data_IF_336633534723
#
_entry.id   IF_336633534723
#
_cell.length_a   1.000
_cell.length_b   1.000
_cell.length_c   1.000
_cell.angle_alpha   90.00
_cell.angle_beta   90.00
_cell.angle_gamma   90.00
#
_symmetry.space_group_name_H-M   'P 1'
#
loop_
_entity.id
_entity.type
_entity.pdbx_description
1 polymer ?
#
# COMPACT_ATOMS: atom_id res chain seq x y z
N UNK A 1 10.23 35.84 -11.18
CA UNK A 1 10.71 35.40 -10.33
C UNK A 1 11.06 35.67 -8.97
N UNK A 2 10.96 36.48 -7.84
CA UNK A 2 10.70 36.64 -7.15
C UNK A 2 9.37 35.73 -6.08
N UNK A 3 8.28 36.28 -6.79
CA UNK A 3 7.08 35.37 -6.60
C UNK A 3 7.48 33.78 -6.89
N UNK A 4 7.81 33.23 -8.23
CA UNK A 4 8.13 31.82 -8.53
C UNK A 4 9.16 31.16 -7.17
N UNK A 5 9.98 32.41 -7.07
CA UNK A 5 10.54 31.39 -5.68
C UNK A 5 10.05 31.43 -4.32
N UNK A 6 9.20 32.36 -4.18
CA UNK A 6 8.58 32.48 -2.78
C UNK A 6 7.46 31.13 -3.10
N UNK A 7 6.77 30.98 -4.16
CA UNK A 7 5.62 30.36 -4.57
C UNK A 7 6.12 28.48 -4.49
N UNK A 8 7.71 28.05 -4.83
CA UNK A 8 8.03 27.26 -4.64
C UNK A 8 8.67 26.93 -3.16
N UNK A 9 8.81 27.89 -2.61
CA UNK A 9 9.25 27.65 -0.53
C UNK A 9 8.20 27.43 -0.21
N UNK A 10 7.05 28.10 -0.43
CA UNK A 10 5.46 28.07 0.27
C UNK A 10 4.64 26.82 -0.05
N UNK A 11 5.25 26.46 -1.38
CA UNK A 11 4.43 24.85 -2.06
C UNK A 11 5.38 24.05 -1.62
N UNK A 12 6.71 24.53 -0.96
CA UNK A 12 7.39 23.22 -0.59
C UNK A 12 6.94 21.98 0.06
N UNK A 13 7.57 20.34 0.11
CA UNK A 13 6.84 19.58 1.38
C UNK A 13 7.27 19.95 2.11
N UNK A 14 8.17 20.75 2.84
CA UNK A 14 8.34 20.55 4.00
C UNK A 14 7.31 21.75 4.60
N UNK A 15 6.77 22.40 4.02
CA UNK A 15 6.23 23.80 4.47
C UNK A 15 4.56 22.59 4.80
N UNK A 16 4.46 21.73 4.13
CA UNK A 16 3.20 21.10 3.75
C UNK A 16 3.27 20.21 5.61
N UNK A 17 4.66 19.58 5.55
CA UNK A 17 4.80 18.66 6.70
C UNK A 17 4.69 20.00 8.37
N UNK A 18 5.72 20.90 7.84
CA UNK A 18 5.76 21.64 8.98
C UNK A 18 4.02 22.35 9.45
N UNK A 19 2.79 22.10 8.54
CA UNK A 19 1.65 23.03 8.51
C UNK A 19 1.28 21.37 9.35
N UNK A 20 0.97 20.37 8.99
CA UNK A 20 0.69 19.12 8.99
C UNK A 20 1.13 18.72 10.96
N UNK A 21 2.46 19.31 11.27
CA UNK A 21 2.77 18.88 13.03
C UNK A 21 2.24 19.64 13.58
N UNK A 22 2.21 21.27 12.99
CA UNK A 22 1.42 22.03 13.94
C UNK A 22 -0.25 22.04 13.89
N UNK A 23 -0.58 21.53 13.14
CA UNK A 23 -2.21 21.03 12.83
C UNK A 23 -2.50 19.35 14.10
N UNK A 24 -1.40 18.66 14.26
CA UNK A 24 -1.41 17.88 15.08
C UNK A 24 -1.14 18.70 16.80
N UNK A 25 -0.15 19.11 16.72
CA UNK A 25 0.34 19.85 17.78
C UNK A 25 -1.05 20.73 19.12
N UNK A 26 -1.52 21.71 17.69
CA UNK A 26 -2.59 22.31 17.87
C UNK A 26 -4.19 21.53 18.32
N UNK A 27 -4.04 20.84 17.94
CA UNK A 27 -4.56 19.19 18.35
C UNK A 27 -4.81 18.77 19.55
N UNK A 28 -3.54 18.36 20.12
CA UNK A 28 -2.85 17.99 21.26
C UNK A 28 -3.34 19.01 22.53
N UNK A 29 -2.36 19.92 22.29
CA UNK A 29 -3.21 20.96 23.45
C UNK A 29 -4.26 21.56 23.56
N UNK A 30 -5.16 21.67 22.73
CA UNK A 30 -6.50 21.48 22.70
C UNK A 30 -7.18 20.71 23.25
N UNK A 31 -7.14 19.20 22.83
CA UNK A 31 -7.45 17.99 23.70
C UNK A 31 -7.37 17.63 25.29
N UNK A 32 -5.75 18.12 25.04
CA UNK A 32 -5.28 18.25 26.62
C UNK A 32 -5.85 19.36 27.50
N UNK A 33 -5.86 20.31 27.56
CA UNK A 33 -6.69 21.29 28.04
C UNK A 33 -8.31 21.02 28.46
N UNK A 34 -8.72 20.90 27.45
CA UNK A 34 -10.00 20.05 27.48
C UNK A 34 -10.38 19.00 28.45
N UNK A 35 -9.40 17.94 28.26
CA UNK A 35 -9.43 16.83 29.23
C UNK A 35 -8.76 17.23 30.66
N UNK A 36 -7.77 17.96 30.77
CA UNK A 36 -7.17 18.59 32.24
C UNK A 36 -8.59 19.25 32.87
N UNK A 37 -9.26 19.62 32.19
CA UNK A 37 -10.34 20.57 32.87
C UNK A 37 -11.59 20.03 33.75
N UNK A 38 -11.62 18.29 32.54
CA UNK A 38 -12.68 17.68 33.03
C UNK A 38 -12.51 17.08 34.12
N UNK A 39 -11.20 16.43 33.69
CA UNK A 39 -10.88 15.51 35.03
C UNK A 39 -10.16 16.36 36.41
N UNK A 40 -10.37 17.68 35.96
CA UNK A 40 -10.07 18.45 37.56
C UNK A 40 -11.21 17.44 38.76
N UNK A 41 -12.28 17.29 38.30
CA UNK A 41 -13.41 16.92 39.20
C UNK A 41 -13.29 15.52 39.67
N UNK A 42 -12.42 14.69 39.09
CA UNK A 42 -12.36 13.50 39.22
C UNK A 42 -10.90 13.17 39.87
N UNK A 43 -9.65 13.67 39.32
CA UNK A 43 -7.97 13.63 39.96
C UNK A 43 -7.79 14.82 40.38
N UNK A 44 -7.31 14.63 41.43
CA UNK A 44 -7.13 16.26 42.44
C UNK A 44 -5.63 16.22 42.11
N UNK A 45 -4.92 15.14 41.83
CA UNK A 45 -2.98 15.11 41.48
C UNK A 45 -3.28 16.08 40.37
N UNK A 46 -2.30 17.17 40.24
CA UNK A 46 -2.28 17.80 38.93
C UNK A 46 -1.10 17.25 37.87
N UNK A 47 -0.50 16.21 38.71
CA UNK A 47 0.71 15.61 37.56
C UNK A 47 0.22 14.56 37.02
N UNK A 48 -0.88 13.32 37.65
CA UNK A 48 -1.63 12.85 37.40
C UNK A 48 -2.70 13.18 36.63
N UNK A 49 -3.49 14.33 36.32
CA UNK A 49 -4.50 14.54 35.17
C UNK A 49 -3.82 15.28 33.96
N UNK A 50 -2.49 16.01 34.40
CA UNK A 50 -1.80 16.70 33.03
C UNK A 50 -1.38 14.98 32.29
N UNK A 51 -0.64 13.69 32.57
CA UNK A 51 0.03 12.74 32.30
C UNK A 51 -1.22 11.75 31.57
N UNK A 52 -1.78 11.87 32.52
CA UNK A 52 -3.36 11.14 32.00
C UNK A 52 -4.03 11.94 30.10
N UNK A 53 -4.17 13.06 30.16
CA UNK A 53 -4.92 13.91 29.54
C UNK A 53 -3.73 14.06 28.35
N UNK A 54 -2.77 14.09 28.68
CA UNK A 54 -1.34 13.63 27.40
C UNK A 54 -1.58 12.34 26.41
N UNK A 55 -1.66 11.47 27.31
CA UNK A 55 -1.52 10.01 27.38
C UNK A 55 -3.14 9.74 26.35
N UNK A 56 -3.92 10.62 26.37
CA UNK A 56 -5.62 10.30 25.73
C UNK A 56 -5.44 10.78 24.44
N UNK A 57 -4.90 12.35 24.31
CA UNK A 57 -4.87 13.38 23.67
C UNK A 57 -3.72 12.93 22.24
N UNK A 58 -2.80 12.27 22.82
CA UNK A 58 -1.82 12.00 21.23
C UNK A 58 -2.46 10.97 20.41
N UNK A 59 -3.34 9.66 20.47
CA UNK A 59 -4.21 9.23 19.51
C UNK A 59 -5.24 9.67 19.26
N UNK A 60 -6.03 10.68 20.24
CA UNK A 60 -7.42 11.21 19.47
C UNK A 60 -6.87 12.63 18.12
N UNK A 61 -5.24 13.29 18.58
CA UNK A 61 -4.86 14.07 17.65
C UNK A 61 -4.43 13.44 16.27
N UNK A 62 -3.40 12.04 16.43
CA UNK A 62 -3.32 11.01 15.28
C UNK A 62 -4.59 10.69 14.77
N UNK A 63 -5.58 10.30 15.11
CA UNK A 63 -7.19 9.96 14.80
C UNK A 63 -7.57 11.25 13.79
N UNK A 64 -7.86 12.22 14.58
CA UNK A 64 -8.19 13.63 13.63
C UNK A 64 -7.05 13.77 12.11
N UNK A 65 -5.97 13.54 12.41
CA UNK A 65 -5.12 13.69 11.48
C UNK A 65 -5.52 12.58 10.35
N UNK A 66 -5.54 11.43 10.59
CA UNK A 66 -5.97 10.24 9.62
C UNK A 66 -7.20 10.57 8.88
N UNK A 67 -8.35 11.21 9.76
CA UNK A 67 -9.33 11.00 9.25
C UNK A 67 -9.83 12.33 8.35
N UNK A 68 -8.91 13.78 8.99
CA UNK A 68 -8.47 14.42 8.14
C UNK A 68 -7.81 14.31 6.73
N UNK A 69 -7.26 13.27 6.56
CA UNK A 69 -6.36 13.57 5.39
C UNK A 69 -7.53 12.32 4.00
N UNK A 70 -8.06 11.61 4.85
CA UNK A 70 -9.01 10.62 4.06
C UNK A 70 -10.32 11.04 4.55
N UNK A 71 -10.45 11.96 4.58
CA UNK A 71 -11.87 12.28 4.15
C UNK A 71 -12.19 12.54 2.99
N UNK A 72 -12.64 11.84 2.09
CA UNK A 72 -13.19 12.51 0.91
C UNK A 72 -14.60 12.98 0.68
N UNK A 73 -15.58 12.51 2.11
CA UNK A 73 -16.73 12.94 2.15
C UNK A 73 -16.67 14.54 2.74
N UNK A 74 -17.36 15.61 2.05
CA UNK A 74 -17.05 17.04 2.07
C UNK A 74 -17.62 17.19 3.75
N UNK A 75 -18.96 16.47 4.57
CA UNK A 75 -19.73 16.52 5.41
C UNK A 75 -19.31 16.57 6.34
N UNK A 76 -18.03 15.36 5.99
CA UNK A 76 -16.94 14.97 7.67
C UNK A 76 -15.94 16.04 7.44
N UNK A 77 -15.56 16.82 7.07
CA UNK A 77 -14.62 17.64 7.01
C UNK A 77 -15.88 19.43 7.66
N UNK A 78 -16.39 19.52 7.33
CA UNK A 78 -17.67 20.30 8.02
C UNK A 78 -18.12 19.60 9.58
N UNK A 79 -18.19 18.68 10.26
CA UNK A 79 -18.03 17.92 10.83
C UNK A 79 -17.44 18.75 11.81
N UNK A 80 -16.33 18.00 11.86
CA UNK A 80 -14.54 18.23 12.22
C UNK A 80 -14.68 19.95 12.62
N UNK A 81 -14.61 20.55 11.23
CA UNK A 81 -14.47 22.09 11.68
C UNK A 81 -15.72 22.61 12.80
N UNK A 82 -16.98 21.86 13.06
CA UNK A 82 -18.31 22.35 14.25
C UNK A 82 -17.37 21.85 15.58
N UNK A 83 -17.11 20.72 15.16
CA UNK A 83 -16.02 20.00 16.34
C UNK A 83 -14.92 20.94 16.97
N UNK A 84 -14.09 21.13 16.47
CA UNK A 84 -13.21 22.31 16.59
C UNK A 84 -14.22 23.80 17.13
N UNK A 85 -14.68 24.27 16.42
CA UNK A 85 -15.56 25.33 16.89
C UNK A 85 -15.62 25.08 18.20
N UNK A 86 -16.56 24.33 18.45
CA UNK A 86 -16.84 23.60 19.83
C UNK A 86 -15.89 23.77 21.06
N UNK A 87 -15.21 23.22 20.56
CA UNK A 87 -13.73 22.58 21.15
C UNK A 87 -13.13 24.01 21.55
N UNK A 88 -12.62 24.92 20.83
CA UNK A 88 -12.14 26.20 20.45
C UNK A 88 -12.99 27.02 21.73
N UNK A 89 -14.52 27.77 21.83
CA UNK A 89 -15.12 28.00 22.49
C UNK A 89 -15.55 27.55 23.76
N UNK A 90 -14.99 25.89 24.24
CA UNK A 90 -14.80 25.45 25.35
C UNK A 90 -13.49 25.94 25.81
N UNK A 91 -12.36 26.17 25.46
CA UNK A 91 -10.81 26.37 25.86
C UNK A 91 -10.71 27.41 26.08
N UNK A 92 -11.08 28.81 25.33
CA UNK A 92 -11.38 29.94 25.25
C UNK A 92 -11.87 30.33 26.56
N UNK A 93 -12.25 29.70 27.32
CA UNK A 93 -13.73 30.38 27.85
C UNK A 93 -14.79 31.67 27.65
N UNK A 94 -15.05 31.43 26.21
CA UNK A 94 -15.44 32.64 25.48
C UNK A 94 -16.90 33.06 26.50
N UNK A 95 -17.21 32.48 27.33
CA UNK A 95 -18.39 32.74 28.40
C UNK A 95 -18.12 32.89 30.12
N UNK A 96 -16.62 32.74 30.22
CA UNK A 96 -16.33 32.83 31.97
C UNK A 96 -16.21 34.62 32.33
N UNK A 97 -16.22 35.61 31.33
CA UNK A 97 -16.00 36.82 31.63
C UNK A 97 -17.86 37.24 31.58
N UNK A 98 -18.70 36.26 31.23
CA UNK A 98 -19.74 36.59 31.71
C UNK A 98 -20.68 36.61 32.91
N UNK A 99 -21.12 37.47 33.71
CA UNK A 99 -21.40 37.87 34.73
C UNK A 99 -22.30 36.64 35.09
N UNK A 100 -22.72 35.14 34.85
CA UNK A 100 -23.83 34.56 34.73
C UNK A 100 -23.87 34.29 36.47
N UNK A 101 -23.58 35.12 37.49
CA UNK A 101 -23.77 34.97 39.01
C UNK A 101 -25.19 34.68 39.13
N UNK A 102 -26.30 35.14 38.04
CA UNK A 102 -27.63 35.56 37.99
C UNK A 102 -28.50 34.10 37.28
N UNK A 103 -27.56 33.05 36.65
CA UNK A 103 -27.63 31.87 35.52
C UNK A 103 -27.03 30.93 36.17
N UNK A 104 -26.85 30.61 37.40
CA UNK A 104 -26.61 29.31 37.89
C UNK A 104 -26.66 27.88 36.97
N UNK A 105 -27.70 27.87 36.37
CA UNK A 105 -28.33 27.35 35.56
C UNK A 105 -27.43 26.78 34.23
N UNK A 106 -27.09 28.07 33.82
CA UNK A 106 -25.73 27.84 32.16
C UNK A 106 -24.33 27.36 33.00
N UNK A 107 -23.90 27.73 34.41
CA UNK A 107 -22.24 27.43 34.19
C UNK A 107 -22.79 25.62 34.32
N UNK A 108 -23.79 25.21 35.15
CA UNK A 108 -24.10 23.79 35.31
C UNK A 108 -24.46 23.28 33.56
N UNK A 109 -24.88 23.99 32.74
CA UNK A 109 -25.34 23.36 31.46
C UNK A 109 -23.85 23.33 30.91
N UNK A 110 -22.99 24.35 30.92
CA UNK A 110 -21.91 23.79 30.44
C UNK A 110 -20.80 22.57 30.54
N UNK A 111 -20.70 22.72 31.81
CA UNK A 111 -20.01 21.97 32.59
C UNK A 111 -20.23 20.08 32.42
N UNK A 112 -22.27 19.83 32.51
CA UNK A 112 -22.53 19.12 31.39
C UNK A 112 -22.25 18.97 29.99
N UNK A 113 -22.03 19.93 28.94
CA UNK A 113 -22.19 19.77 27.67
C UNK A 113 -20.61 19.29 27.69
N UNK A 114 -19.75 19.93 28.37
CA UNK A 114 -18.18 19.51 28.67
C UNK A 114 -17.84 17.91 28.64
N UNK A 115 -18.72 17.43 29.64
CA UNK A 115 -18.98 16.07 30.21
C UNK A 115 -19.66 15.03 28.83
N UNK A 116 -20.51 16.03 28.39
CA UNK A 116 -20.63 14.80 27.58
C UNK A 116 -20.24 15.08 25.83
N UNK A 117 -19.69 15.97 25.77
CA UNK A 117 -18.80 16.40 24.58
C UNK A 117 -17.22 15.39 24.07
N UNK A 118 -16.87 15.09 25.50
CA UNK A 118 -15.36 14.52 24.93
C UNK A 118 -16.19 13.07 24.91
N UNK A 119 -16.94 12.22 25.07
CA UNK A 119 -17.45 10.74 25.21
C UNK A 119 -17.40 10.82 23.83
N UNK A 120 -18.73 11.83 23.12
CA UNK A 120 -19.61 11.91 21.42
C UNK A 120 -18.11 12.44 20.95
N UNK A 121 -17.60 13.41 20.88
CA UNK A 121 -16.16 13.38 19.98
C UNK A 121 -15.48 12.45 20.01
N UNK A 122 -14.36 11.34 20.79
CA UNK A 122 -14.05 10.28 21.05
C UNK A 122 -14.55 9.40 20.44
N UNK A 123 -16.01 9.26 20.97
CA UNK A 123 -16.80 7.95 19.75
C UNK A 123 -16.89 8.17 18.82
N UNK A 124 -16.83 9.37 18.43
CA UNK A 124 -17.08 10.06 16.72
C UNK A 124 -15.89 9.49 16.04
N UNK A 125 -15.00 10.08 16.68
CA UNK A 125 -13.26 9.95 16.21
C UNK A 125 -13.05 8.28 15.90
N UNK A 126 -13.39 7.75 16.88
CA UNK A 126 -12.96 6.20 16.66
C UNK A 126 -14.38 5.62 15.79
N UNK A 127 -15.09 5.87 15.77
CA UNK A 127 -15.49 5.33 14.18
C UNK A 127 -15.37 5.52 13.04
N UNK A 128 -15.31 6.65 12.81
CA UNK A 128 -14.35 7.64 11.58
C UNK A 128 -12.90 6.69 11.36
N UNK A 129 -12.49 6.28 12.48
CA UNK A 129 -11.17 5.42 12.22
C UNK A 129 -11.47 4.03 12.00
N UNK A 130 -12.72 3.37 11.98
CA UNK A 130 -12.60 2.33 11.76
C UNK A 130 -13.49 2.30 10.28
N UNK A 131 -13.91 3.56 10.09
CA UNK A 131 -14.14 3.47 8.68
C UNK A 131 -12.98 3.97 7.68
N UNK A 132 -12.19 4.53 8.05
CA UNK A 132 -11.15 4.84 6.96
C UNK A 132 -10.22 3.54 6.90
N UNK A 133 -9.77 2.69 8.31
CA UNK A 133 -8.91 1.30 7.93
C UNK A 133 -10.12 0.77 7.43
N UNK A 134 -10.91 0.38 7.28
CA UNK A 134 -12.22 -0.61 6.45
C UNK A 134 -11.89 -0.44 5.02
N UNK A 135 -11.77 1.29 4.81
CA UNK A 135 -11.55 1.27 3.36
C UNK A 135 -10.28 1.19 2.75
N UNK A 136 -9.28 1.66 3.27
CA UNK A 136 -7.55 1.42 3.41
C UNK A 136 -7.55 0.13 2.86
N UNK A 137 -8.19 -1.12 3.89
CA UNK A 137 -7.85 -2.37 3.74
C UNK A 137 -8.49 -3.22 2.20
N UNK A 138 -9.91 -2.25 1.83
CA UNK A 138 -10.77 -2.75 0.68
C UNK A 138 -9.61 -2.37 -0.46
N UNK A 139 -9.18 -0.65 -0.43
CA UNK A 139 -8.00 -0.38 -1.43
C UNK A 139 -7.22 -1.27 -1.58
N UNK A 140 -6.93 -1.57 -0.89
CA UNK A 140 -5.03 -2.82 -0.58
C UNK A 140 -5.47 -4.06 -1.14
N UNK A 141 -6.85 -4.73 -0.54
CA UNK A 141 -7.29 -5.79 -1.19
C UNK A 141 -7.13 -5.69 -2.79
N UNK A 142 -8.03 -4.71 -3.27
CA UNK A 142 -8.60 -4.18 -4.44
C UNK A 142 -6.60 -4.31 -5.61
N UNK A 143 -5.83 -3.57 -5.20
CA UNK A 143 -4.65 -3.28 -5.53
C UNK A 143 -4.16 -4.90 -5.93
N UNK A 144 -3.99 -5.47 -4.79
CA UNK A 144 -3.21 -6.72 -4.48
C UNK A 144 -4.38 -7.75 -6.03
N UNK A 145 -5.52 -7.97 -5.90
CA UNK A 145 -6.17 -8.81 -6.64
C UNK A 145 -5.82 -8.34 -8.26
N UNK A 146 -5.29 -7.09 -8.36
CA UNK A 146 -5.51 -5.84 -9.53
C UNK A 146 -3.65 -6.95 -10.02
N UNK A 147 -2.99 -6.40 -9.27
CA UNK A 147 -1.47 -6.92 -9.58
C UNK A 147 -1.15 -8.78 -9.66
N UNK A 148 -2.44 -9.33 -8.79
CA UNK A 148 -2.41 -10.90 -9.12
C UNK A 148 -3.28 -11.42 -10.62
N UNK A 149 -4.25 -10.41 -11.57
CA UNK A 149 -4.63 -10.32 -12.51
C UNK A 149 -3.41 -10.29 -13.20
N UNK A 150 -2.89 -9.33 -13.24
CA UNK A 150 -1.95 -8.50 -14.02
C UNK A 150 -0.59 -9.83 -14.44
N UNK A 151 -0.21 -10.24 -12.81
CA UNK A 151 0.72 -11.53 -12.81
C UNK A 151 -0.04 -12.59 -13.52
N UNK A 152 -1.19 -13.14 -13.44
CA UNK A 152 -1.77 -13.82 -14.17
C UNK A 152 -1.68 -14.06 -15.89
N UNK A 153 -1.74 -13.17 -16.53
CA UNK A 153 -1.88 -12.41 -17.37
C UNK A 153 -0.47 -12.83 -18.57
N UNK A 154 0.97 -12.44 -17.27
CA UNK A 154 1.86 -12.24 -17.75
C UNK A 154 2.54 -13.76 -17.82
N UNK A 155 2.11 -14.83 -16.97
CA UNK A 155 2.20 -16.51 -16.78
C UNK A 155 1.74 -16.84 -18.31
N UNK A 156 0.30 -16.82 -18.62
CA UNK A 156 -0.13 -17.05 -19.67
C UNK A 156 0.70 -16.54 -21.10
N UNK A 157 0.90 -15.34 -20.74
CA UNK A 157 1.61 -14.91 -22.42
C UNK A 157 3.22 -15.57 -22.31
N UNK A 158 3.79 -16.11 -21.06
CA UNK A 158 4.76 -16.49 -21.07
C UNK A 158 4.74 -17.88 -21.09
N UNK A 159 3.54 -18.99 -20.83
CA UNK A 159 3.56 -20.36 -21.19
C UNK A 159 3.20 -20.48 -22.82
N UNK A 160 2.37 -19.19 -23.35
CA UNK A 160 2.02 -19.18 -24.51
C UNK A 160 3.26 -18.79 -25.51
N UNK A 161 4.87 -18.30 -24.84
CA UNK A 161 5.56 -18.66 -25.84
C UNK A 161 6.41 -19.75 -25.54
N UNK A 162 6.44 -20.18 -24.72
CA UNK A 162 7.47 -21.37 -24.05
C UNK A 162 6.85 -22.75 -25.72
N UNK A 163 5.26 -23.16 -25.21
CA UNK A 163 4.75 -23.47 -26.55
C UNK A 163 5.26 -23.32 -27.86
N UNK A 164 5.04 -21.82 -28.31
CA UNK A 164 5.84 -22.00 -29.30
C UNK A 164 7.05 -21.70 -29.43
N UNK A 165 7.75 -21.50 -28.87
CA UNK A 165 9.39 -22.37 -28.78
C UNK A 165 9.51 -23.83 -28.54
N UNK A 166 8.49 -24.32 -28.39
CA UNK A 166 8.80 -25.76 -27.69
C UNK A 166 8.34 -26.43 -29.43
N UNK A 167 6.94 -26.05 -29.90
CA UNK A 167 6.73 -26.48 -31.62
C UNK A 167 7.62 -26.00 -32.55
N UNK A 168 8.02 -25.15 -32.50
CA UNK A 168 9.32 -24.94 -33.46
C UNK A 168 10.77 -25.51 -33.06
N UNK A 169 11.34 -25.88 -32.03
CA UNK A 169 12.21 -27.13 -31.54
C UNK A 169 11.42 -28.32 -31.92
N UNK A 170 10.64 -28.71 -32.07
CA UNK A 170 9.68 -30.31 -32.30
C UNK A 170 10.29 -30.23 -34.08
N UNK A 171 10.02 -29.10 -34.59
CA UNK A 171 9.73 -28.93 -36.50
C UNK A 171 11.55 -28.69 -36.61
N UNK A 172 12.68 -28.06 -35.97
CA UNK A 172 13.93 -28.31 -36.31
C UNK A 172 14.84 -29.39 -36.33
N UNK A 173 13.96 -30.17 -34.55
CA UNK A 173 14.45 -31.42 -34.33
C UNK A 173 14.27 -32.59 -35.33
N UNK A 174 12.83 -32.73 -36.34
CA UNK A 174 12.16 -33.60 -37.11
C UNK A 174 13.02 -32.84 -38.79
N UNK A 175 13.14 -31.61 -39.30
CA UNK A 175 14.39 -31.20 -40.14
C UNK A 175 15.80 -32.25 -39.96
N UNK A 176 16.50 -31.87 -38.97
CA UNK A 176 17.38 -32.47 -38.67
C UNK A 176 17.36 -34.17 -38.69
N UNK A 177 16.32 -34.48 -37.88
CA UNK A 177 16.27 -35.66 -38.30
C UNK A 177 16.09 -36.47 -39.95
N UNK A 178 15.50 -35.54 -40.83
CA UNK A 178 15.53 -36.35 -42.62
C UNK A 178 16.89 -35.19 -42.83
N UNK A 179 17.51 -34.22 -42.38
CA UNK A 179 19.05 -34.36 -43.03
C UNK A 179 19.57 -35.33 -42.80
N UNK A 180 19.88 -35.83 -41.49
CA UNK A 180 20.63 -36.82 -41.16
C UNK A 180 20.11 -38.19 -41.39
N UNK A 181 19.38 -38.59 -42.51
CA UNK A 181 18.90 -40.04 -42.89
C UNK A 181 19.84 -39.70 -44.60
N UNK A 182 19.97 -38.66 -44.78
CA UNK A 182 20.59 -38.11 -46.20
C UNK A 182 22.50 -37.48 -45.88
N UNK A 183 22.81 -37.52 -44.97
CA UNK A 183 23.88 -37.29 -44.50
C UNK A 183 24.83 -37.84 -44.02
N UNK A 184 25.77 -38.93 -44.86
CA UNK A 184 26.90 -39.91 -45.04
C UNK A 184 27.80 -39.11 -43.21
N UNK A 185 27.87 -40.32 -42.25
CA UNK A 185 28.24 -40.31 -40.92
C UNK A 185 29.47 -39.78 -41.64
N UNK A 186 30.42 -40.28 -41.77
CA UNK A 186 32.13 -40.29 -41.90
C UNK A 186 32.75 -38.89 -42.79
N UNK A 187 31.79 -38.62 -43.46
CA UNK A 187 32.10 -37.09 -44.93
C UNK A 187 31.27 -36.30 -44.16
N UNK A 188 30.24 -36.01 -43.42
CA UNK A 188 29.12 -35.08 -43.35
C UNK A 188 28.43 -34.57 -44.35
N UNK A 189 28.81 -35.31 -46.21
CA UNK A 189 28.16 -34.94 -47.32
C UNK A 189 26.94 -35.00 -47.08
N UNK A 190 25.78 -34.03 -47.59
CA UNK A 190 24.06 -34.39 -47.52
C UNK A 190 24.06 -34.75 -49.31
N UNK A 191 23.27 -35.77 -49.29
CA UNK A 191 22.65 -36.44 -50.53
C UNK A 191 21.32 -36.05 -50.73
N UNK A 192 20.82 -35.89 -52.53
CA UNK A 192 19.64 -35.83 -52.79
C UNK A 192 18.27 -36.65 -52.23
N UNK A 193 19.11 -38.13 -52.24
CA UNK A 193 18.02 -38.84 -51.86
C UNK A 193 18.74 -40.41 -51.47
N UNK A 194 18.32 -40.91 -50.72
CA UNK A 194 18.80 -42.29 -50.06
C UNK A 194 19.59 -43.38 -50.91
N UNK A 195 19.32 -43.21 -52.57
CA UNK A 195 20.08 -44.23 -53.35
C UNK A 195 21.42 -43.40 -53.66
N UNK A 196 21.82 -41.90 -53.39
CA UNK A 196 22.86 -41.96 -53.40
C UNK A 196 23.78 -41.75 -52.47
N UNK A 197 23.05 -41.29 -51.27
CA UNK A 197 24.18 -41.73 -50.06
C UNK A 197 24.03 -43.29 -50.09
N UNK A 198 23.14 -44.31 -49.95
CA UNK A 198 23.99 -45.59 -50.37
C UNK A 198 25.41 -46.15 -51.35
N UNK A 199 25.33 -45.31 -52.61
CA UNK A 199 26.06 -45.35 -53.74
C UNK A 199 27.42 -44.89 -53.16
N UNK A 200 27.32 -44.54 -51.90
CA UNK A 200 28.72 -42.70 -51.84
C UNK A 200 29.83 -43.55 -51.22
N UNK A 201 30.88 -43.50 -52.09
CA UNK A 201 32.30 -44.59 -51.43
C UNK A 201 32.77 -44.58 -49.93
N UNK A 202 32.58 -43.55 -49.15
CA UNK A 202 32.15 -43.77 -47.80
C UNK A 202 31.98 -45.43 -47.08
N UNK A 203 31.49 -45.82 -47.55
CA UNK A 203 30.54 -47.19 -46.99
C UNK A 203 32.23 -48.01 -46.40
N UNK A 204 32.45 -48.09 -45.73
CA UNK A 204 33.89 -49.18 -45.28
C UNK A 204 35.04 -48.10 -43.91
N UNK A 205 34.39 -47.60 -43.24
CA UNK A 205 35.67 -47.91 -41.73
C UNK A 205 34.41 -46.94 -40.25
N UNK A 206 33.86 -47.76 -39.96
CA UNK A 206 33.47 -47.34 -38.01
C UNK A 206 32.09 -47.36 -38.27
N UNK A 207 32.06 -48.40 -38.04
CA UNK A 207 30.73 -49.16 -36.70
C UNK A 207 31.22 -48.63 -35.43
N UNK A 208 30.31 -47.79 -34.77
CA UNK A 208 31.04 -47.22 -33.48
C UNK A 208 31.64 -45.99 -33.45
N UNK A 209 30.50 -44.91 -33.45
CA UNK A 209 30.84 -43.39 -32.91
C UNK A 209 29.60 -43.45 -31.95
N UNK A 210 29.52 -43.86 -30.93
CA UNK A 210 28.55 -43.70 -29.66
C UNK A 210 29.11 -42.20 -28.98
N UNK A 211 28.64 -40.92 -30.16
CA UNK A 211 28.79 -39.65 -29.91
C UNK A 211 27.95 -39.44 -28.91
N UNK A 212 28.08 -39.84 -27.65
CA UNK A 212 27.12 -39.20 -26.32
C UNK A 212 27.25 -37.54 -26.46
N UNK A 213 26.58 -36.80 -27.24
CA UNK A 213 27.16 -35.17 -27.07
C UNK A 213 25.62 -35.02 -26.31
N UNK A 214 26.09 -34.27 -25.00
CA UNK A 214 25.19 -34.05 -24.09
C UNK A 214 23.51 -33.62 -24.39
N UNK A 215 22.82 -34.33 -24.44
CA UNK A 215 21.54 -34.32 -23.89
C UNK A 215 20.84 -34.74 -22.84
N UNK A 216 22.14 -35.02 -21.89
CA UNK A 216 21.28 -35.79 -20.42
C UNK A 216 21.48 -34.51 -19.65
N UNK A 217 21.87 -33.49 -19.31
CA UNK A 217 21.86 -32.12 -18.70
C UNK A 217 20.81 -31.26 -18.57
N UNK A 218 19.83 -31.39 -19.72
CA UNK A 218 18.70 -30.00 -20.27
C UNK A 218 17.33 -30.86 -20.04
N UNK A 219 17.54 -32.07 -19.56
CA UNK A 219 15.89 -33.43 -19.59
C UNK A 219 15.69 -33.05 -18.05
N UNK A 220 16.97 -32.86 -17.20
CA UNK A 220 17.29 -32.97 -15.28
C UNK A 220 16.40 -31.70 -14.74
N UNK A 221 15.91 -30.65 -15.79
CA UNK A 221 14.80 -29.41 -14.90
C UNK A 221 13.51 -30.13 -14.85
N UNK A 222 13.26 -31.23 -14.58
CA UNK A 222 11.32 -31.62 -14.01
C UNK A 222 11.94 -31.40 -12.92
N UNK A 223 11.05 -30.08 -12.65
CA UNK A 223 10.17 -29.84 -12.13
C UNK A 223 10.07 -30.20 -10.35
N UNK A 224 11.21 -29.65 -9.61
CA UNK A 224 10.97 -29.22 -8.26
C UNK A 224 10.56 -27.66 -7.45
N UNK A 225 8.95 -27.93 -7.88
CA UNK A 225 8.31 -27.17 -7.16
C UNK A 225 8.08 -27.27 -5.78
N UNK A 226 8.64 -26.54 -4.65
CA UNK A 226 7.70 -26.42 -3.69
C UNK A 226 7.52 -24.96 -3.65
#
# INVERSE_FOLDING_TARGET
MFEDKLIDRITGITIVILSIIFYVLGYLTKIVALLNDVLSNVIELEVARYTTSILIAIPASLILLVVSIHAEEKWKKYLLAVFDCVLLIIILKAFNDVDFSKLTTISNYIDFSKRLFIPVLLSTMFFFLIEVFKKLKEEKTAASKQNIATIKQSVSESEQKLSELQATFNEIQSIIKEHKKLTCSDCQMTFHNQNALNAHKCKGKNEESNLVFLMDKAGELTMVSE
#
